data_IF_146972574362
#
_entry.id   IF_146972574362
#
_cell.length_a   1.000
_cell.length_b   1.000
_cell.length_c   1.000
_cell.angle_alpha   90.00
_cell.angle_beta   90.00
_cell.angle_gamma   90.00
#
_symmetry.space_group_name_H-M   'P 1'
#
loop_
_entity.id
_entity.type
_entity.pdbx_description
1 polymer ?
#
# COMPACT_ATOMS: atom_id res chain seq x y z
N UNK A 1 -14.31 -21.85 -6.81
CA UNK A 1 -14.48 -21.63 -5.52
C UNK A 1 -13.06 -21.24 -5.57
N UNK A 2 -12.16 -22.73 -5.41
CA UNK A 2 -10.64 -22.25 -5.28
C UNK A 2 -10.20 -20.87 -5.59
N UNK A 3 -9.84 -20.37 -6.52
CA UNK A 3 -9.57 -19.16 -7.08
C UNK A 3 -9.53 -17.67 -6.06
N UNK A 4 -11.36 -17.71 -6.03
CA UNK A 4 -11.80 -16.62 -4.73
C UNK A 4 -10.98 -16.97 -3.86
N UNK A 5 -10.90 -18.11 -2.95
CA UNK A 5 -10.29 -18.43 -1.30
C UNK A 5 -8.59 -18.05 -1.27
N UNK A 6 -8.35 -18.09 -3.18
CA UNK A 6 -7.07 -17.67 -3.31
C UNK A 6 -6.45 -16.27 -3.10
N UNK A 7 -7.63 -15.52 -4.06
CA UNK A 7 -7.12 -14.12 -4.08
C UNK A 7 -7.62 -13.83 -2.55
N UNK A 8 -8.51 -14.05 -1.67
CA UNK A 8 -8.96 -13.52 -0.51
C UNK A 8 -7.69 -14.11 0.66
N UNK A 9 -7.05 -14.93 0.76
CA UNK A 9 -6.06 -15.81 0.66
C UNK A 9 -4.80 -14.18 0.62
N UNK A 10 -4.32 -14.25 -0.68
CA UNK A 10 -3.49 -13.18 -0.65
C UNK A 10 -3.65 -11.75 -0.25
N UNK A 11 -4.67 -11.65 -0.71
CA UNK A 11 -5.49 -10.17 -0.30
C UNK A 11 -5.02 -9.52 1.43
N UNK A 12 -5.51 -10.65 1.91
CA UNK A 12 -5.68 -11.07 3.62
C UNK A 12 -3.81 -11.05 4.08
N UNK A 13 -3.23 -11.96 3.48
CA UNK A 13 -1.72 -11.84 3.59
C UNK A 13 -0.91 -10.28 3.39
N UNK A 14 -1.36 -9.84 2.08
CA UNK A 14 -1.03 -8.42 1.67
C UNK A 14 -1.25 -7.04 2.64
N UNK A 15 -2.76 -7.37 3.26
CA UNK A 15 -3.06 -6.53 3.87
C UNK A 15 -2.30 -6.37 5.34
N UNK A 16 -2.08 -7.62 6.28
CA UNK A 16 -1.69 -7.50 7.34
C UNK A 16 0.19 -7.30 6.79
N UNK A 17 0.48 -7.70 6.06
CA UNK A 17 1.97 -7.29 5.26
C UNK A 17 2.21 -5.67 5.27
N UNK A 18 1.44 -4.86 4.76
CA UNK A 18 1.11 -3.41 3.86
C UNK A 18 0.74 -2.59 5.50
N UNK A 19 -0.34 -3.53 6.12
CA UNK A 19 -1.07 -2.25 6.97
C UNK A 19 -1.05 -2.72 8.34
N UNK A 20 -0.26 -3.78 8.83
CA UNK A 20 -0.91 -4.64 9.99
C UNK A 20 0.34 -3.88 10.97
N UNK A 21 0.90 -2.92 10.49
CA UNK A 21 1.76 -2.36 11.59
C UNK A 21 1.23 -1.07 12.44
N UNK A 22 0.10 -0.88 11.55
CA UNK A 22 -0.76 0.50 12.46
C UNK A 22 -2.57 0.01 12.49
N UNK A 23 -3.03 0.32 13.72
CA UNK A 23 -4.25 0.01 13.64
C UNK A 23 -5.53 0.35 13.52
N UNK A 24 -5.25 1.46 12.44
CA UNK A 24 -6.11 1.69 11.13
C UNK A 24 -6.44 0.58 10.19
N UNK A 25 -4.70 -0.15 10.06
CA UNK A 25 -4.50 -1.68 8.95
C UNK A 25 -5.21 -2.67 9.41
N UNK A 26 -4.99 -3.05 10.79
CA UNK A 26 -5.60 -3.92 11.31
C UNK A 26 -7.29 -4.12 11.45
N UNK A 27 -7.73 -3.36 11.84
CA UNK A 27 -9.03 -2.83 11.51
C UNK A 27 -10.36 -3.02 10.32
N UNK A 28 -9.23 -3.03 9.48
CA UNK A 28 -9.66 -2.81 7.86
C UNK A 28 -10.05 -4.46 7.33
N UNK A 29 -10.92 -4.15 6.99
CA UNK A 29 -11.73 -5.70 6.16
C UNK A 29 -11.15 -5.68 5.05
N UNK A 30 -11.17 -7.12 4.59
CA UNK A 30 -10.77 -7.12 3.19
C UNK A 30 -11.70 -6.53 1.74
N UNK A 31 -12.88 -6.28 2.08
CA UNK A 31 -13.67 -5.78 0.79
C UNK A 31 -13.17 -4.21 1.23
N UNK A 32 -13.20 -3.20 2.20
CA UNK A 32 -12.79 -1.75 2.49
C UNK A 32 -11.12 -1.71 1.91
N UNK A 33 -10.30 -3.19 2.17
CA UNK A 33 -9.24 -3.43 2.19
C UNK A 33 -9.00 -2.91 0.27
N UNK A 34 -9.70 -3.25 -0.85
CA UNK A 34 -10.29 -3.33 -1.83
C UNK A 34 -10.70 -2.16 -2.51
N UNK A 35 -11.40 -1.77 -1.80
CA UNK A 35 -12.51 -0.41 -2.33
C UNK A 35 -11.66 0.70 -1.81
N UNK A 36 -11.14 0.94 -0.95
CA UNK A 36 -10.73 2.25 -0.19
C UNK A 36 -8.84 2.80 -0.52
N UNK A 37 -8.18 1.41 -0.62
CA UNK A 37 -6.89 1.27 -0.63
C UNK A 37 -6.22 0.83 -1.79
N UNK A 38 -6.95 -0.21 -2.41
CA UNK A 38 -6.38 -0.53 -3.86
C UNK A 38 -6.83 0.37 -4.74
N UNK A 39 -8.06 0.54 -4.72
CA UNK A 39 -8.59 2.07 -5.76
C UNK A 39 -8.30 3.55 -5.77
N UNK A 40 -7.43 3.73 -4.71
CA UNK A 40 -6.39 4.79 -4.11
C UNK A 40 -5.53 5.54 -5.66
N UNK A 41 -5.56 6.12 -6.20
CA UNK A 41 -4.94 6.72 -7.08
C UNK A 41 -3.49 6.98 -6.38
N UNK A 42 -2.67 6.32 -7.45
CA UNK A 42 -1.17 6.46 -7.05
C UNK A 42 -0.42 5.70 -8.26
N UNK A 43 0.71 7.41 -8.49
CA UNK A 43 1.97 6.25 -9.27
C UNK A 43 3.05 6.00 -8.75
N UNK A 44 3.53 4.78 -9.44
CA UNK A 44 4.73 4.45 -9.26
C UNK A 44 5.94 4.66 -10.19
N UNK A 45 7.08 5.36 -9.64
CA UNK A 45 8.47 5.86 -10.78
C UNK A 45 9.22 5.03 -10.91
N UNK A 46 10.08 4.30 -11.74
CA UNK A 46 10.82 3.82 -11.34
C UNK A 46 12.41 4.61 -11.63
N UNK A 47 13.36 4.68 -10.86
CA UNK A 47 14.67 5.64 -11.21
C UNK A 47 15.28 5.23 -12.47
N UNK A 48 15.52 5.28 -13.10
CA UNK A 48 16.78 4.86 -14.59
C UNK A 48 17.90 3.62 -14.74
N UNK A 49 17.90 3.11 -13.32
CA UNK A 49 18.49 1.88 -12.98
C UNK A 49 17.74 0.98 -12.73
N UNK A 50 16.42 1.15 -12.27
CA UNK A 50 15.72 -0.17 -11.75
C UNK A 50 16.06 0.09 -10.59
N UNK A 51 16.71 0.60 -9.50
CA UNK A 51 17.16 0.47 -8.29
C UNK A 51 16.45 1.53 -7.51
N UNK A 52 15.90 2.93 -7.82
CA UNK A 52 14.72 3.82 -6.93
C UNK A 52 13.37 3.42 -7.36
N UNK A 53 13.01 3.07 -6.71
CA UNK A 53 10.68 3.30 -6.83
C UNK A 53 10.67 4.23 -5.76
N UNK A 54 9.51 5.28 -6.23
CA UNK A 54 8.89 6.13 -4.96
C UNK A 54 7.27 5.66 -5.40
N UNK A 55 6.74 5.63 -4.40
CA UNK A 55 5.30 5.28 -4.36
C UNK A 55 4.68 6.81 -4.31
N UNK A 56 4.33 7.67 -5.15
CA UNK A 56 3.26 8.94 -4.81
C UNK A 56 1.42 8.64 -4.64
N UNK A 57 1.66 8.98 -3.48
CA UNK A 57 -0.02 8.55 -3.15
C UNK A 57 -0.72 10.60 -2.96
N UNK A 58 -2.25 10.07 -3.20
CA UNK A 58 -2.64 11.50 -2.85
C UNK A 58 -2.64 11.78 -1.31
N UNK A 59 -2.25 12.79 -0.90
CA UNK A 59 -1.92 12.82 0.17
C UNK A 59 -3.56 12.99 0.97
N UNK A 60 -4.29 13.79 0.52
CA UNK A 60 -5.56 13.99 1.04
C UNK A 60 -6.84 12.77 1.40
N UNK A 61 -6.30 11.51 0.86
CA UNK A 61 -7.10 10.15 0.87
C UNK A 61 -6.94 9.26 2.25
N UNK A 62 -7.68 9.29 2.90
CA UNK A 62 -7.76 8.78 4.21
C UNK A 62 -6.61 7.70 4.55
N UNK A 63 -6.54 6.69 3.36
CA UNK A 63 -5.44 6.08 3.74
C UNK A 63 -3.95 6.23 3.47
N UNK A 64 -3.54 7.25 3.01
CA UNK A 64 -2.56 7.36 1.96
C UNK A 64 -1.05 7.53 3.36
N UNK A 65 -1.54 8.27 4.44
CA UNK A 65 -0.15 8.15 5.50
C UNK A 65 -0.26 6.57 6.13
N UNK A 66 -1.09 5.85 6.09
CA UNK A 66 -1.20 4.44 6.77
C UNK A 66 -0.49 4.00 5.56
N UNK A 67 -0.90 3.79 4.13
CA UNK A 67 -0.20 3.28 3.46
C UNK A 67 1.16 3.23 3.16
N UNK A 68 1.32 4.51 3.28
CA UNK A 68 2.96 5.19 3.00
C UNK A 68 4.09 4.47 4.24
N UNK A 69 3.50 4.56 5.67
CA UNK A 69 4.26 4.01 6.80
C UNK A 69 4.48 2.24 6.52
N UNK A 70 3.55 1.97 5.72
CA UNK A 70 3.55 0.09 5.80
C UNK A 70 4.16 0.19 4.42
N UNK A 71 4.50 0.56 3.67
CA UNK A 71 5.68 0.86 2.55
C UNK A 71 7.25 0.96 2.79
N UNK A 72 7.20 2.04 3.60
CA UNK A 72 8.27 2.85 5.16
C UNK A 72 9.20 1.58 5.33
N UNK A 73 8.78 0.87 6.50
CA UNK A 73 8.73 0.02 7.08
C UNK A 73 9.35 -1.09 6.52
N UNK A 74 8.82 -1.26 5.24
CA UNK A 74 9.39 -2.90 4.91
C UNK A 74 10.08 -2.62 3.18
N UNK A 75 10.15 -1.46 3.02
CA UNK A 75 11.08 -1.07 2.03
C UNK A 75 12.06 0.04 2.24
N UNK A 76 13.12 0.03 2.92
CA UNK A 76 14.01 0.89 3.64
C UNK A 76 14.48 2.22 2.70
N UNK A 77 15.08 3.53 2.74
CA UNK A 77 14.99 4.14 1.92
C UNK A 77 16.13 3.89 1.05
N UNK A 78 16.70 3.21 1.06
CA UNK A 78 18.02 2.57 0.18
C UNK A 78 17.46 2.87 -1.61
N UNK A 79 16.36 2.16 -1.46
CA UNK A 79 15.98 2.03 -2.74
C UNK A 79 14.69 2.51 -2.64
N UNK A 80 13.69 2.68 -2.21
CA UNK A 80 12.76 2.97 -1.74
C UNK A 80 11.94 4.55 -1.06
N UNK A 81 11.48 5.30 -1.84
CA UNK A 81 10.52 6.43 -0.94
C UNK A 81 8.96 6.61 -1.36
N UNK A 82 8.03 6.88 -0.33
CA UNK A 82 6.88 7.21 -0.43
C UNK A 82 6.51 8.50 -0.46
N UNK A 83 5.86 9.54 -1.50
CA UNK A 83 5.70 10.69 -1.51
C UNK A 83 4.44 11.08 -1.36
N UNK A 84 3.98 11.61 -0.13
CA UNK A 84 2.53 12.01 -0.15
C UNK A 84 2.58 13.45 -0.91
N UNK A 85 1.54 13.36 -2.03
CA UNK A 85 0.88 14.76 -3.00
C UNK A 85 -0.35 15.22 -2.64
N UNK A 86 -0.55 16.20 -2.98
CA UNK A 86 -1.95 16.63 -3.66
C UNK A 86 -1.61 16.52 -4.80
N UNK A 87 -2.69 15.56 -5.28
CA UNK A 87 -3.16 15.43 -6.68
C UNK A 87 -4.36 16.07 -7.53
#
# INVERSE_FOLDING_TARGET
MLLAQLCHNLLAYFKEWLLGGTDAGKKLGVERLVREVMAMPAEVRMGRRGTKLSLKVAELHPWARVLARGVQARFPPSGWRTILRKI
#
